data_IF_621789726392
#
_entry.id   IF_621789726392
#
_cell.length_a   1.000
_cell.length_b   1.000
_cell.length_c   1.000
_cell.angle_alpha   90.00
_cell.angle_beta   90.00
_cell.angle_gamma   90.00
#
_symmetry.space_group_name_H-M   'P 1'
#
loop_
_entity.id
_entity.type
_entity.pdbx_description
1 polymer ?
#
# COMPACT_ATOMS: atom_id res chain seq x y z
N UNK A 1 10.31 16.34 8.14
CA UNK A 1 9.52 15.35 7.85
C UNK A 1 8.93 14.37 9.24
N UNK A 2 8.15 14.28 9.20
CA UNK A 2 7.17 13.66 10.79
C UNK A 2 8.03 12.34 10.68
N UNK A 3 8.07 11.93 11.98
CA UNK A 3 9.37 11.07 12.22
C UNK A 3 7.91 9.30 11.97
N UNK A 4 6.84 9.81 11.54
CA UNK A 4 5.92 8.82 11.18
C UNK A 4 5.84 8.41 9.43
N UNK A 5 6.36 9.37 8.63
CA UNK A 5 6.51 9.12 7.66
C UNK A 5 7.56 8.24 7.47
N UNK A 6 8.60 8.55 7.96
CA UNK A 6 9.72 8.12 7.79
C UNK A 6 10.03 6.31 8.85
N UNK A 7 9.20 6.27 9.56
CA UNK A 7 8.85 4.68 9.99
C UNK A 7 8.10 3.98 9.27
N UNK A 8 7.10 4.64 8.50
CA UNK A 8 6.33 3.77 7.37
C UNK A 8 7.31 3.66 6.48
N UNK A 9 8.05 4.10 6.36
CA UNK A 9 9.09 3.83 5.32
C UNK A 9 10.12 2.93 5.19
N UNK A 10 10.39 2.73 6.37
CA UNK A 10 11.12 1.57 6.78
C UNK A 10 10.40 0.51 6.96
N UNK A 11 9.05 0.49 7.29
CA UNK A 11 8.16 -0.84 7.24
C UNK A 11 8.09 -1.71 6.63
N UNK A 12 7.41 -0.51 5.30
CA UNK A 12 7.05 -0.60 3.79
C UNK A 12 8.69 -1.50 3.01
N UNK A 13 9.37 -0.46 3.29
CA UNK A 13 11.00 -1.34 2.81
C UNK A 13 11.45 -2.41 2.89
N UNK A 14 11.13 -2.71 4.44
CA UNK A 14 11.69 -4.48 4.59
C UNK A 14 10.60 -5.31 4.17
N UNK A 15 8.91 -4.89 4.26
CA UNK A 15 8.16 -6.14 3.59
C UNK A 15 8.25 -5.95 2.33
N UNK A 16 8.51 -5.40 1.17
CA UNK A 16 9.28 -5.09 0.16
C UNK A 16 10.20 -5.84 -0.10
N UNK A 17 11.14 -5.73 0.23
CA UNK A 17 12.45 -6.76 0.27
C UNK A 17 12.54 -7.80 0.86
N UNK A 18 11.47 -8.03 1.95
CA UNK A 18 11.12 -9.63 2.01
C UNK A 18 10.72 -10.02 1.36
N UNK A 19 9.73 -9.53 0.81
CA UNK A 19 8.41 -10.28 -0.76
C UNK A 19 9.38 -10.27 -2.19
N UNK A 20 10.10 -9.40 -2.05
CA UNK A 20 11.27 -9.43 -3.52
C UNK A 20 12.17 -10.56 -3.64
N UNK A 21 12.60 -10.88 -1.96
CA UNK A 21 13.83 -12.06 -2.05
C UNK A 21 12.83 -13.55 -2.00
N UNK A 22 11.45 -13.70 -1.84
CA UNK A 22 11.22 -14.70 -2.09
C UNK A 22 10.13 -15.00 -3.43
N UNK A 23 10.70 -13.83 -4.37
CA UNK A 23 10.02 -13.51 -5.81
C UNK A 23 10.51 -12.84 -6.63
N UNK A 24 12.04 -12.80 -6.92
CA UNK A 24 12.52 -11.86 -7.46
C UNK A 24 12.75 -11.82 -9.22
N UNK A 25 11.74 -12.67 -9.44
CA UNK A 25 11.10 -12.05 -10.79
C UNK A 25 9.95 -11.29 -11.06
N UNK A 26 9.45 -10.83 -9.76
CA UNK A 26 7.85 -10.55 -9.67
C UNK A 26 7.48 -8.93 -10.34
N UNK A 27 6.22 -8.76 -10.39
CA UNK A 27 5.96 -7.35 -10.84
C UNK A 27 5.35 -6.71 -9.42
N UNK A 28 6.19 -5.47 -9.37
CA UNK A 28 5.52 -4.69 -8.82
C UNK A 28 4.93 -3.36 -8.79
N UNK A 29 3.34 -3.08 -8.10
CA UNK A 29 2.85 -2.03 -8.72
C UNK A 29 2.14 -1.13 -7.65
N UNK A 30 3.36 -0.17 -7.40
CA UNK A 30 3.04 0.92 -6.58
C UNK A 30 1.48 2.20 -6.73
N UNK A 31 0.47 2.08 -6.29
CA UNK A 31 -0.81 2.76 -6.36
C UNK A 31 -0.63 3.68 -5.90
N UNK A 32 -1.23 5.00 -5.83
CA UNK A 32 -0.56 6.55 -5.94
C UNK A 32 0.77 6.76 -5.16
N UNK A 33 1.34 6.22 -6.38
CA UNK A 33 3.02 5.90 -6.31
C UNK A 33 3.93 7.72 -5.45
N UNK A 34 2.59 8.36 -5.52
CA UNK A 34 3.19 10.25 -5.61
C UNK A 34 4.79 10.39 -6.17
N UNK A 35 5.34 10.87 -5.18
CA UNK A 35 7.55 10.80 -5.66
C UNK A 35 7.91 9.94 -4.83
N UNK A 36 7.68 8.61 -4.27
CA UNK A 36 7.73 7.49 -3.94
C UNK A 36 9.20 7.35 -4.61
N UNK A 37 10.77 6.39 -3.77
CA UNK A 37 11.80 6.38 -4.40
C UNK A 37 12.06 5.09 -3.91
N UNK A 38 11.06 4.19 -3.51
CA UNK A 38 11.04 2.63 -3.26
C UNK A 38 11.77 2.12 -3.92
N UNK A 39 11.27 1.99 -5.24
CA UNK A 39 11.43 1.07 -6.93
C UNK A 39 13.48 1.36 -6.37
N UNK A 40 13.72 2.23 -6.83
CA UNK A 40 15.58 2.52 -6.50
C UNK A 40 15.85 1.96 -5.35
N UNK A 41 15.49 1.94 -4.09
CA UNK A 41 16.18 1.38 -2.60
C UNK A 41 16.43 -0.49 -2.68
N UNK A 42 15.25 -1.09 -3.55
CA UNK A 42 14.91 -1.98 -3.45
C UNK A 42 14.48 -3.01 -4.79
N UNK A 43 15.67 -2.71 -5.81
CA UNK A 43 15.20 -2.97 -6.93
C UNK A 43 16.20 -3.72 -6.88
N UNK A 44 15.96 -5.39 -7.19
CA UNK A 44 16.86 -6.49 -7.30
C UNK A 44 17.68 -6.24 -8.97
N UNK A 45 17.81 -5.81 -10.23
CA UNK A 45 17.83 -5.78 -11.16
C UNK A 45 16.90 -6.66 -12.50
N UNK A 46 16.00 -7.48 -11.71
CA UNK A 46 15.06 -8.46 -12.31
C UNK A 46 13.51 -8.09 -12.39
N UNK A 47 13.33 -7.59 -11.18
CA UNK A 47 11.81 -7.10 -11.18
C UNK A 47 11.44 -5.99 -12.03
N UNK A 48 10.17 -5.92 -12.39
CA UNK A 48 9.59 -4.97 -13.01
C UNK A 48 8.43 -4.31 -11.99
N UNK A 49 8.22 -2.95 -12.00
CA UNK A 49 7.91 -1.60 -10.87
C UNK A 49 7.42 -0.84 -12.39
N UNK A 50 6.09 -0.79 -11.47
CA UNK A 50 4.92 0.63 -12.28
C UNK A 50 4.57 0.99 -10.94
N UNK A 51 4.75 2.41 -11.16
CA UNK A 51 4.42 3.34 -10.64
C UNK A 51 3.11 4.28 -11.39
N UNK A 52 1.93 4.16 -10.54
CA UNK A 52 0.61 3.96 -10.66
C UNK A 52 -0.15 5.84 -9.87
N UNK A 53 -0.25 6.42 -10.81
CA UNK A 53 -0.81 8.31 -10.30
C UNK A 53 -1.65 8.43 -11.15
N UNK A 54 -2.02 9.73 -10.79
CA UNK A 54 -2.77 10.28 -11.67
C UNK A 54 -1.87 11.38 -13.04
N UNK A 55 -2.52 11.44 -14.07
CA UNK A 55 -1.27 12.13 -15.28
C UNK A 55 -0.88 13.12 -14.46
N UNK A 56 -1.10 14.36 -13.73
CA UNK A 56 -0.51 15.55 -13.06
C UNK A 56 0.86 15.01 -12.60
N UNK A 57 0.45 13.88 -11.76
CA UNK A 57 1.49 13.23 -10.70
C UNK A 57 2.83 12.79 -11.51
N UNK A 58 2.53 11.69 -12.35
CA UNK A 58 3.24 11.01 -13.16
C UNK A 58 3.95 12.05 -13.86
N UNK A 59 3.71 13.19 -14.56
CA UNK A 59 4.24 14.58 -15.60
C UNK A 59 4.96 14.74 -14.76
N UNK A 60 4.84 15.12 -13.18
CA UNK A 60 5.79 15.33 -12.83
C UNK A 60 6.85 14.77 -12.17
N UNK A 61 6.62 13.09 -12.21
CA UNK A 61 7.39 12.18 -11.24
C UNK A 61 8.18 11.97 -12.65
N UNK A 62 7.69 12.25 -13.74
CA UNK A 62 9.01 11.64 -15.30
C UNK A 62 9.84 12.99 -15.39
N UNK A 63 9.30 14.00 -14.66
CA UNK A 63 10.50 15.18 -14.95
C UNK A 63 11.52 15.20 -13.70
N UNK A 64 11.62 14.76 -12.80
CA UNK A 64 12.22 14.49 -12.04
C UNK A 64 13.11 13.38 -12.05
N UNK A 65 12.49 12.56 -12.25
CA UNK A 65 13.23 11.28 -12.38
C UNK A 65 13.58 10.09 -13.42
N UNK A 66 12.85 10.99 -14.62
CA UNK A 66 13.36 9.91 -15.96
C UNK A 66 13.16 8.71 -15.78
N UNK A 67 12.33 7.90 -15.63
CA UNK A 67 12.08 6.48 -15.59
C UNK A 67 12.05 5.95 -16.47
N UNK A 68 12.51 4.61 -17.32
CA UNK A 68 12.68 3.98 -17.84
C UNK A 68 13.00 2.38 -17.93
N UNK A 69 12.94 1.57 -18.69
CA UNK A 69 13.49 -0.01 -18.71
C UNK A 69 12.23 -0.42 -17.54
N UNK A 70 12.87 -1.24 -16.29
CA UNK A 70 12.21 -2.05 -15.98
C UNK A 70 11.29 -1.28 -14.77
N UNK A 71 11.30 -0.05 -14.43
CA UNK A 71 10.73 0.69 -13.83
C UNK A 71 9.85 1.99 -14.73
N UNK A 72 8.44 1.55 -15.01
CA UNK A 72 7.48 2.40 -15.35
C UNK A 72 6.07 3.28 -15.04
N UNK A 73 5.78 4.41 -15.92
CA UNK A 73 4.93 5.38 -15.38
C UNK A 73 3.15 4.86 -15.80
N UNK A 74 2.28 5.07 -15.12
CA UNK A 74 0.77 4.78 -15.84
C UNK A 74 0.19 6.08 -15.02
N UNK A 75 -0.27 7.32 -16.05
CA UNK A 75 -0.61 7.95 -15.64
C UNK A 75 -2.75 8.06 -15.76
N UNK A 76 -2.97 6.80 -14.39
CA UNK A 76 -4.65 6.43 -14.87
C UNK A 76 -4.62 6.86 -13.00
N UNK A 77 -6.14 7.24 -13.15
CA UNK A 77 -7.04 7.05 -11.36
C UNK A 77 -6.72 5.70 -10.68
N UNK A 78 -6.39 5.25 -10.31
CA UNK A 78 -6.48 4.07 -9.39
C UNK A 78 -7.72 3.19 -9.20
N UNK A 79 -8.69 4.42 -9.16
CA UNK A 79 -10.33 3.86 -9.52
C UNK A 79 -10.65 3.86 -10.79
N UNK A 80 -9.79 3.23 -12.17
CA UNK A 80 -10.12 3.84 -13.29
C UNK A 80 -9.44 1.68 -13.54
N UNK A 81 -10.30 0.73 -14.40
CA UNK A 81 -9.77 -0.43 -14.36
C UNK A 81 -9.16 -0.72 -15.43
N UNK A 82 -8.89 0.79 -16.29
CA UNK A 82 -8.50 0.30 -17.38
C UNK A 82 -6.20 0.37 -17.16
N UNK A 83 -5.81 0.63 -16.17
CA UNK A 83 -4.38 0.81 -15.76
C UNK A 83 -4.09 -0.65 -15.95
N UNK A 84 -5.19 -1.48 -15.46
CA UNK A 84 -5.03 -3.18 -14.96
C UNK A 84 -3.65 -3.48 -16.43
N UNK A 85 -4.70 -3.40 -17.37
CA UNK A 85 -4.54 -3.72 -18.80
C UNK A 85 -3.16 -3.36 -19.19
N UNK A 86 -2.46 -2.46 -18.55
CA UNK A 86 -0.91 -1.93 -19.05
C UNK A 86 0.01 -2.68 -18.29
N UNK A 87 -0.32 -3.73 -17.18
CA UNK A 87 0.64 -3.92 -16.62
C UNK A 87 0.65 -5.51 -16.91
N UNK A 88 2.10 -5.56 -17.53
CA UNK A 88 2.76 -7.03 -17.81
C UNK A 88 3.34 -7.77 -16.43
N UNK A 89 1.93 -8.46 -15.66
CA UNK A 89 1.78 -9.30 -14.88
C UNK A 89 3.59 -10.47 -14.71
N UNK A 90 3.80 -10.86 -14.34
CA UNK A 90 4.62 -11.85 -14.08
C UNK A 90 3.81 -12.95 -13.01
N UNK A 91 4.23 -13.89 -12.89
CA UNK A 91 4.18 -15.27 -12.15
C UNK A 91 3.10 -14.44 -10.76
N UNK A 92 3.54 -13.88 -10.17
CA UNK A 92 3.58 -13.32 -8.42
C UNK A 92 3.47 -11.45 -8.72
N UNK A 93 2.38 -10.93 -8.42
CA UNK A 93 2.35 -9.39 -8.39
C UNK A 93 2.68 -8.79 -7.31
N UNK A 94 3.07 -7.66 -6.42
CA UNK A 94 2.90 -7.12 -5.32
C UNK A 94 2.18 -5.93 -5.93
N UNK A 95 1.04 -5.61 -4.98
CA UNK A 95 0.09 -3.74 -4.74
C UNK A 95 0.90 -3.35 -3.63
N UNK A 96 1.11 -2.17 -4.17
CA UNK A 96 1.48 -1.38 -2.59
C UNK A 96 0.59 -0.15 -2.65
N UNK A 97 0.07 0.40 -1.46
CA UNK A 97 -1.11 0.85 -1.48
C UNK A 97 -0.66 1.96 -0.25
N UNK A 98 0.09 2.78 -0.28
CA UNK A 98 0.49 3.61 0.69
C UNK A 98 -0.09 4.79 0.68
N UNK A 99 -0.54 5.71 1.71
CA UNK A 99 -0.39 6.94 2.26
C UNK A 99 -2.03 7.15 1.16
N UNK A 100 -2.95 6.11 0.81
CA UNK A 100 -4.17 6.97 -0.09
C UNK A 100 -5.70 6.24 0.32
N UNK A 101 -5.39 4.98 1.11
CA UNK A 101 -6.73 4.60 1.30
C UNK A 101 -7.82 5.53 2.40
N UNK A 102 -6.87 6.09 3.37
CA UNK A 102 -7.91 7.34 4.56
C UNK A 102 -8.66 7.94 3.70
N UNK A 103 -8.20 8.73 2.76
CA UNK A 103 -8.47 9.63 1.59
C UNK A 103 -9.96 8.96 0.66
N UNK A 104 -9.96 8.07 0.44
CA UNK A 104 -11.29 7.21 -0.08
C UNK A 104 -12.65 6.66 1.00
N UNK A 105 -13.18 6.45 0.23
CA UNK A 105 -14.59 6.15 0.35
C UNK A 105 -14.50 4.12 0.56
N UNK A 106 -15.04 3.41 1.74
CA UNK A 106 -14.86 2.14 1.94
C UNK A 106 -15.57 1.53 0.44
N UNK A 107 -16.47 1.85 -0.52
CA UNK A 107 -16.43 1.78 -1.79
C UNK A 107 -15.44 1.79 -2.84
N UNK A 108 -14.78 3.09 -2.76
CA UNK A 108 -13.64 3.28 -3.67
C UNK A 108 -12.25 2.52 -2.89
N UNK A 109 -12.44 2.11 -1.81
CA UNK A 109 -11.23 0.83 -1.35
C UNK A 109 -11.53 -0.18 -1.93
N UNK A 110 -12.76 -0.96 -1.46
CA UNK A 110 -13.60 -2.04 -2.32
C UNK A 110 -12.69 -2.04 -4.34
N UNK A 111 -13.08 -1.07 -4.72
CA UNK A 111 -13.44 -0.72 -6.22
C UNK A 111 -11.90 -1.13 -6.69
N UNK A 112 -10.72 -0.81 -5.66
CA UNK A 112 -9.02 -0.55 -5.93
C UNK A 112 -8.98 -2.55 -5.80
N UNK A 113 -9.55 -2.81 -4.92
CA UNK A 113 -9.26 -4.38 -5.02
C UNK A 113 -10.18 -5.15 -5.40
N UNK A 114 -11.36 -5.31 -6.35
CA UNK A 114 -11.80 -5.55 -7.46
C UNK A 114 -11.08 -5.04 -8.23
N UNK A 115 -10.56 -4.47 -9.02
CA UNK A 115 -9.70 -4.55 -9.51
C UNK A 115 -8.27 -5.33 -9.81
N UNK A 116 -7.74 -5.34 -8.76
CA UNK A 116 -6.67 -6.30 -8.19
C UNK A 116 -6.93 -7.78 -8.48
N UNK A 117 -8.09 -8.03 -7.56
CA UNK A 117 -8.68 -9.41 -7.85
C UNK A 117 -9.14 -9.97 -8.72
N UNK A 118 -10.04 -8.97 -10.12
CA UNK A 118 -10.56 -9.29 -11.08
C UNK A 118 -9.31 -9.91 -12.26
N UNK A 119 -8.37 -8.80 -12.28
CA UNK A 119 -7.17 -9.24 -13.37
C UNK A 119 -6.10 -9.61 -12.96
N UNK A 120 -5.86 -10.22 -11.78
CA UNK A 120 -4.13 -10.60 -11.13
C UNK A 120 -4.90 -12.01 -10.47
N UNK A 121 -4.37 -13.22 -10.79
CA UNK A 121 -5.10 -14.30 -10.18
C UNK A 121 -3.74 -15.01 -9.00
N UNK A 122 -2.45 -14.05 -9.07
CA UNK A 122 -1.36 -14.44 -7.81
C UNK A 122 -0.90 -12.93 -7.75
N UNK A 123 -2.21 -12.28 -6.83
CA UNK A 123 -1.58 -10.76 -6.16
C UNK A 123 -1.33 -10.93 -4.21
N UNK A 124 -0.30 -10.68 -4.15
CA UNK A 124 -0.08 -9.77 -3.00
C UNK A 124 -1.07 -8.21 -2.57
N UNK A 125 -1.29 -8.04 -1.61
CA UNK A 125 -0.99 -6.46 -1.75
C UNK A 125 -0.94 -5.88 0.04
N UNK A 126 -0.02 -4.67 -0.09
CA UNK A 126 0.64 -4.21 1.00
C UNK A 126 -0.09 -3.17 0.87
N UNK A 127 -1.01 -3.04 1.96
CA UNK A 127 -2.18 -1.38 1.96
C UNK A 127 -2.10 -0.92 3.32
N UNK A 128 -1.43 0.21 3.69
CA UNK A 128 -1.33 1.27 4.85
C UNK A 128 -2.97 1.47 4.86
N UNK A 129 -3.23 1.08 6.58
CA UNK A 129 -5.01 1.97 6.77
C UNK A 129 -4.45 2.37 8.41
N UNK A 130 -5.38 3.71 8.56
CA UNK A 130 -5.49 4.43 9.73
C UNK A 130 -6.44 3.82 10.62
N UNK A 131 -6.47 4.02 11.81
CA UNK A 131 -7.33 3.34 12.56
C UNK A 131 -9.02 4.51 12.84
N UNK A 132 -9.46 3.20 12.78
CA UNK A 132 -10.56 4.32 12.57
C UNK A 132 -11.57 5.39 13.59
N UNK A 133 -10.57 5.65 14.76
CA UNK A 133 -10.32 6.31 15.80
C UNK A 133 -9.62 8.05 14.91
N UNK A 134 -9.10 8.12 13.81
CA UNK A 134 -8.17 9.00 13.51
C UNK A 134 -9.46 9.23 12.27
N UNK A 135 -10.53 8.58 11.69
CA UNK A 135 -11.75 8.88 10.95
C UNK A 135 -12.43 10.05 11.78
N UNK A 136 -13.08 9.47 12.99
CA UNK A 136 -13.98 10.00 14.01
C UNK A 136 -13.12 11.27 14.33
N UNK A 137 -11.86 11.90 14.40
CA UNK A 137 -11.61 12.73 15.36
C UNK A 137 -10.76 13.56 14.05
N UNK A 138 -11.31 14.28 13.37
CA UNK A 138 -11.31 14.98 12.21
C UNK A 138 -10.86 16.40 12.68
N UNK A 139 -9.69 16.70 12.30
CA UNK A 139 -9.40 18.33 12.47
C UNK A 139 -7.81 17.99 13.31
N UNK A 140 -7.77 17.19 14.22
CA UNK A 140 -6.60 16.63 15.03
C UNK A 140 -5.08 16.97 14.62
N UNK A 141 -5.08 16.18 12.95
CA UNK A 141 -4.43 16.11 12.82
C UNK A 141 -3.86 17.28 11.84
N UNK A 142 -2.17 18.24 12.31
CA UNK A 142 -2.19 19.56 11.71
C UNK A 142 -0.90 19.45 10.29
N UNK A 143 -1.16 18.12 9.95
CA UNK A 143 -0.64 17.99 8.94
C UNK A 143 -1.33 18.19 7.38
N UNK A 144 -2.71 17.31 8.29
CA UNK A 144 -3.55 17.75 6.59
C UNK A 144 -4.65 19.06 6.59
N UNK A 145 -4.47 19.32 7.96
CA UNK A 145 -5.20 20.43 7.95
C UNK A 145 -4.64 21.98 7.51
N UNK A 146 -4.00 22.31 6.47
CA UNK A 146 -3.27 23.10 5.17
C UNK A 146 -3.81 22.69 4.09
N UNK A 147 -4.42 21.10 3.62
CA UNK A 147 -4.12 20.96 2.67
C UNK A 147 -5.97 20.73 2.10
N UNK A 148 -6.54 20.70 3.44
CA UNK A 148 -8.22 20.47 3.20
C UNK A 148 -8.39 19.08 3.17
N UNK A 149 -7.78 18.70 2.94
CA UNK A 149 -7.79 17.11 2.77
C UNK A 149 -8.88 16.35 4.57
N UNK A 150 -9.69 15.24 4.28
CA UNK A 150 -10.32 14.93 5.28
C UNK A 150 -10.09 13.23 5.14
N UNK A 151 -10.02 12.51 6.45
CA UNK A 151 -10.35 11.09 6.67
C UNK A 151 -11.54 10.88 6.36
N UNK A 152 -11.44 9.47 5.60
CA UNK A 152 -13.03 9.04 5.04
C UNK A 152 -12.89 7.82 5.47
N UNK A 153 -12.34 7.15 5.73
CA UNK A 153 -11.84 5.60 5.99
C UNK A 153 -10.65 4.65 6.36
N UNK A 154 -10.98 4.00 7.10
CA UNK A 154 -9.72 3.32 7.48
C UNK A 154 -10.57 2.20 8.74
N UNK A 155 -9.18 0.74 9.07
CA UNK A 155 -9.52 -0.05 9.49
C UNK A 155 -8.22 -0.64 10.34
N UNK A 156 -8.53 -0.95 11.27
CA UNK A 156 -7.32 -1.79 12.67
C UNK A 156 -6.78 -3.46 12.03
N UNK A 157 -7.54 -3.92 11.52
CA UNK A 157 -7.15 -5.37 10.95
C UNK A 157 -7.59 -5.87 9.28
N UNK A 158 -7.36 -6.98 8.60
CA UNK A 158 -8.00 -7.22 7.82
C UNK A 158 -8.91 -7.95 7.93
N UNK A 159 -9.72 -8.56 8.92
CA UNK A 159 -10.77 -8.96 9.31
C UNK A 159 -11.97 -7.90 9.21
N UNK A 160 -11.27 -6.44 9.80
CA UNK A 160 -12.02 -5.23 9.72
C UNK A 160 -12.41 -4.56 8.00
N UNK A 161 -11.97 -5.67 7.11
CA UNK A 161 -12.04 -4.83 5.86
C UNK A 161 -13.83 -5.47 4.93
N UNK A 162 -14.57 -6.99 6.11
CA UNK A 162 -15.73 -7.46 5.86
C UNK A 162 -15.67 -8.07 4.77
N UNK A 163 -16.54 -7.18 3.38
CA UNK A 163 -16.59 -7.72 2.20
C UNK A 163 -15.79 -6.95 1.21
N UNK A 164 -15.22 -5.60 1.89
CA UNK A 164 -14.05 -5.35 0.79
C UNK A 164 -12.96 -6.54 0.35
N UNK A 165 -12.69 -7.39 1.59
CA UNK A 165 -11.57 -8.23 1.47
C UNK A 165 -12.17 -9.55 0.79
N UNK A 166 -13.37 -9.78 0.18
CA UNK A 166 -13.76 -10.91 -0.49
C UNK A 166 -12.73 -11.45 -1.32
N UNK A 167 -12.22 -12.68 -1.35
CA UNK A 167 -11.43 -13.31 -2.39
C UNK A 167 -9.94 -12.79 -2.15
N UNK A 168 -9.42 -12.04 -0.97
CA UNK A 168 -8.08 -12.52 -0.13
C UNK A 168 -8.33 -13.23 0.57
N UNK A 169 -7.29 -13.53 1.05
CA UNK A 169 -6.54 -14.21 2.72
C UNK A 169 -5.80 -13.40 3.10
N UNK A 170 -5.46 -13.58 4.22
CA UNK A 170 -4.96 -12.58 5.40
C UNK A 170 -3.91 -13.29 5.41
N UNK A 171 -2.27 -12.43 5.31
CA UNK A 171 -0.93 -12.89 5.92
C UNK A 171 -0.70 -12.53 6.92
N UNK A 172 -0.73 -11.19 6.71
CA UNK A 172 -0.62 -10.58 8.67
C UNK A 172 -1.09 -8.84 8.57
N UNK A 173 -1.70 -8.76 10.10
CA UNK A 173 -1.38 -7.42 9.60
C UNK A 173 -0.62 -6.71 10.88
N UNK A 174 0.56 -5.58 10.15
CA UNK A 174 1.73 -4.98 11.17
C UNK A 174 1.13 -3.71 11.00
N UNK A 175 2.02 -3.12 11.90
CA UNK A 175 1.53 -1.44 12.00
C UNK A 175 3.20 -0.60 12.01
N UNK A 176 3.48 0.88 11.84
CA UNK A 176 4.38 1.07 12.07
C UNK A 176 5.39 1.69 13.28
N UNK A 177 5.04 0.92 14.68
CA UNK A 177 6.00 1.11 15.51
C UNK A 177 7.33 0.14 15.67
N UNK A 178 7.35 -0.69 15.12
CA UNK A 178 8.67 -1.27 14.76
C UNK A 178 9.30 -0.11 13.70
N UNK A 179 9.58 0.41 13.13
CA UNK A 179 10.00 1.65 11.97
C UNK A 179 10.25 2.61 13.08
N UNK A 180 8.83 3.39 13.75
CA UNK A 180 9.43 4.21 15.30
C UNK A 180 9.89 3.63 16.06
N UNK A 181 10.16 2.11 16.47
CA UNK A 181 11.41 2.04 17.43
C UNK A 181 13.03 1.93 16.71
N UNK A 182 13.06 1.76 15.46
CA UNK A 182 14.27 1.86 14.67
C UNK A 182 14.81 3.79 14.69
N UNK A 183 13.56 4.89 15.20
CA UNK A 183 13.83 5.82 14.68
C UNK A 183 14.38 6.37 16.25
N UNK A 184 13.43 5.94 17.19
CA UNK A 184 13.37 6.40 18.74
C UNK A 184 13.53 5.04 19.27
N UNK A 185 14.38 4.38 20.56
CA UNK A 185 14.25 3.52 21.17
C UNK A 185 13.23 3.26 22.43
N UNK A 186 12.66 4.56 22.39
CA UNK A 186 11.65 4.64 23.56
C UNK A 186 10.40 4.08 23.11
N UNK A 187 10.12 4.17 21.66
CA UNK A 187 8.88 3.24 20.96
C UNK A 187 8.78 1.53 21.19
N UNK A 188 10.17 1.20 21.82
CA UNK A 188 10.08 -0.62 22.04
C UNK A 188 9.06 -0.49 23.01
N UNK A 189 9.31 0.26 23.96
CA UNK A 189 8.35 0.03 25.42
C UNK A 189 6.98 0.43 24.78
N UNK A 190 6.91 1.85 24.46
CA UNK A 190 5.19 2.23 23.75
C UNK A 190 4.55 1.50 23.05
N UNK A 191 5.59 0.67 22.13
CA UNK A 191 4.77 -0.41 20.92
C UNK A 191 4.11 -1.68 21.42
N UNK A 192 4.40 -1.81 22.80
CA UNK A 192 4.07 -3.58 24.20
C UNK A 192 2.69 -3.28 24.78
N UNK A 193 2.27 -1.49 24.59
CA UNK A 193 1.12 -1.15 24.92
C UNK A 193 -0.13 -1.44 24.28
N UNK A 194 -1.48 -2.19 24.55
CA UNK A 194 -2.41 -2.43 23.81
C UNK A 194 -3.09 -1.15 22.77
N UNK A 195 -3.08 0.14 23.64
CA UNK A 195 -3.71 1.33 22.83
C UNK A 195 -3.27 1.73 21.78
N UNK A 196 -1.67 2.00 22.15
CA UNK A 196 -0.28 2.19 21.30
C UNK A 196 -0.91 1.60 19.93
N UNK A 197 -0.91 0.23 19.81
CA UNK A 197 -1.28 -0.58 18.72
C UNK A 197 -2.10 -0.41 17.78
N UNK A 198 -3.89 -0.05 18.68
CA UNK A 198 -5.36 -0.12 18.52
C UNK A 198 -5.14 1.94 17.87
N UNK A 199 -4.31 2.21 18.04
CA UNK A 199 -4.50 4.30 17.46
C UNK A 199 -3.28 3.95 16.22
N UNK A 200 -2.30 3.47 16.22
CA UNK A 200 -1.01 3.24 15.16
C UNK A 200 -1.25 2.99 14.09
N UNK A 201 -1.00 3.74 12.44
CA UNK A 201 -1.36 3.06 11.29
C UNK A 201 -0.77 2.05 11.06
N UNK A 202 -1.64 0.80 10.47
CA UNK A 202 -1.40 -0.27 10.49
C UNK A 202 -1.10 -0.38 8.63
N UNK A 203 -0.29 -1.32 8.67
CA UNK A 203 0.01 -2.17 7.32
C UNK A 203 -0.72 -3.47 7.26
N UNK A 204 -1.66 -3.77 6.42
CA UNK A 204 -2.16 -5.11 6.26
C UNK A 204 -1.79 -5.62 4.97
N UNK A 205 -1.62 -7.06 5.43
CA UNK A 205 -0.32 -7.65 4.37
C UNK A 205 -1.85 -8.63 3.52
N UNK A 206 -2.20 -9.48 2.62
CA UNK A 206 -2.86 -10.02 2.39
C UNK A 206 -3.28 -10.58 0.65
N UNK A 207 -3.08 -11.81 0.59
CA UNK A 207 -2.65 -12.22 -0.82
C UNK A 207 -3.73 -12.89 -1.58
N UNK A 208 -4.00 -13.20 -2.69
CA UNK A 208 -5.00 -13.80 -3.96
C UNK A 208 -4.06 -15.07 -4.18
N UNK A 209 -3.99 -16.12 -4.48
CA UNK A 209 -3.38 -17.31 -5.36
C UNK A 209 -4.83 -17.62 -6.14
N UNK A 210 -4.94 -18.03 -7.16
CA UNK A 210 -5.36 -19.11 -8.01
C UNK A 210 -6.18 -20.32 -7.61
N UNK A 211 -5.57 -20.94 -6.83
CA UNK A 211 -6.30 -22.31 -6.31
C UNK A 211 -7.35 -22.02 -5.78
N UNK A 212 -7.68 -21.18 -4.84
CA UNK A 212 -9.39 -20.73 -4.49
C UNK A 212 -10.88 -20.83 -5.87
N UNK A 213 -10.04 -21.26 -6.87
CA UNK A 213 -11.37 -20.91 -7.69
C UNK A 213 -11.42 -22.70 -8.39
N UNK A 214 -10.76 -23.66 -7.80
CA UNK A 214 -11.27 -25.09 -8.46
C UNK A 214 -12.33 -25.44 -7.10
N UNK A 215 -11.94 -25.42 -5.96
CA UNK A 215 -12.73 -25.67 -4.85
C UNK A 215 -14.36 -24.78 -4.87
N UNK A 216 -14.64 -24.24 -5.59
CA UNK A 216 -15.82 -23.66 -5.47
C UNK A 216 -16.99 -24.00 -7.43
N UNK A 217 -15.75 -24.64 -7.76
CA UNK A 217 -16.45 -24.77 -9.21
C UNK A 217 -17.20 -26.63 -9.02
#
# INVERSE_FOLDING_TARGET
MSGGVLARTIVFDELVKDFIAQNPDCTVVNIACGLDTRAYRVDNGKLRWYNLDLPEVIELRDQLFGENGRISTIGISALDSAWAGQIEAHEKTLFIIEGLTMYLTAEEVGMILDIIRDNFSRATVMMECISPVWVARQGVEKSIAKTGAKFRWGANSFDELGSIGNGFHKIKDDNILRGMAAIQPIYHIFGKLPLAKKITQKILVFERDSVDLEENA
#
